data_IF_301886415156
#
_entry.id   IF_301886415156
#
_cell.length_a   1.000
_cell.length_b   1.000
_cell.length_c   1.000
_cell.angle_alpha   90.00
_cell.angle_beta   90.00
_cell.angle_gamma   90.00
#
_symmetry.space_group_name_H-M   'P 1'
#
loop_
_entity.id
_entity.type
_entity.pdbx_description
1 polymer ?
#
# COMPACT_ATOMS: atom_id res chain seq x y z
N UNK A 1 -6.79 17.12 15.46
CA UNK A 1 -7.65 16.09 16.78
C UNK A 1 -8.63 15.94 16.05
N UNK A 2 -9.44 16.39 14.84
CA UNK A 2 -10.62 15.88 14.17
C UNK A 2 -9.98 14.84 13.21
N UNK A 3 -8.94 14.97 12.16
CA UNK A 3 -8.72 14.22 11.60
C UNK A 3 -8.75 12.42 12.06
N UNK A 4 -8.27 12.26 12.82
CA UNK A 4 -7.75 10.94 13.76
C UNK A 4 -9.22 10.44 14.60
N UNK A 5 -9.96 11.17 14.60
CA UNK A 5 -11.35 10.33 15.20
C UNK A 5 -11.99 9.71 14.32
N UNK A 6 -12.03 10.36 13.24
CA UNK A 6 -12.73 10.31 11.79
C UNK A 6 -12.19 8.86 11.05
N UNK A 7 -10.72 8.59 11.03
CA UNK A 7 -10.07 7.49 10.52
C UNK A 7 -10.63 6.43 11.45
N UNK A 8 -9.99 6.67 13.17
CA UNK A 8 -10.68 5.89 14.14
C UNK A 8 -12.33 5.17 13.76
N UNK A 9 -13.30 6.33 13.79
CA UNK A 9 -14.85 5.67 13.08
C UNK A 9 -15.21 5.22 11.72
N UNK A 10 -14.37 5.40 11.36
CA UNK A 10 -14.40 4.60 9.73
C UNK A 10 -13.75 2.73 9.81
N UNK A 11 -12.43 2.82 10.60
CA UNK A 11 -12.32 1.43 11.05
C UNK A 11 -13.43 0.73 11.69
N UNK A 12 -13.79 0.79 12.57
CA UNK A 12 -15.25 -0.16 13.30
C UNK A 12 -15.98 -0.40 12.44
N UNK A 13 -16.69 0.60 11.55
CA UNK A 13 -17.56 0.16 10.67
C UNK A 13 -17.28 -1.10 9.85
N UNK A 14 -16.04 -1.12 9.59
CA UNK A 14 -15.59 -1.89 8.38
C UNK A 14 -15.39 -3.46 8.84
N UNK A 15 -15.89 -3.70 10.15
CA UNK A 15 -15.42 -5.32 10.99
C UNK A 15 -14.05 -5.14 10.54
N UNK A 16 -13.18 -5.00 10.04
CA UNK A 16 -11.65 -4.30 10.04
C UNK A 16 -11.30 -4.38 11.80
N UNK A 17 -10.36 -5.21 12.22
CA UNK A 17 -9.95 -5.28 13.62
C UNK A 17 -8.65 -4.25 13.26
N UNK A 18 -8.54 -3.26 13.85
CA UNK A 18 -7.29 -2.48 13.71
C UNK A 18 -6.63 -2.61 15.26
N UNK A 19 -5.20 -3.66 15.56
CA UNK A 19 -4.93 -3.10 16.96
C UNK A 19 -3.89 -2.06 16.62
N UNK A 20 -3.54 -1.00 17.25
CA UNK A 20 -2.24 -0.85 17.85
C UNK A 20 -1.55 -1.73 18.61
N UNK A 21 -0.32 -2.09 17.63
CA UNK A 21 0.54 -2.73 17.94
C UNK A 21 1.56 -2.44 18.61
N UNK A 22 1.83 -2.81 19.86
CA UNK A 22 2.62 -2.15 20.81
C UNK A 22 4.23 -2.26 20.51
N UNK A 23 4.48 -3.36 19.81
CA UNK A 23 5.58 -4.18 19.58
C UNK A 23 5.25 -4.73 18.13
N UNK A 24 5.49 -3.90 17.07
CA UNK A 24 5.54 -5.26 15.32
C UNK A 24 6.63 -6.27 15.47
N UNK A 25 7.63 -6.30 16.19
CA UNK A 25 8.26 -7.70 16.27
C UNK A 25 7.85 -8.49 17.06
N UNK A 26 7.21 -8.17 18.27
CA UNK A 26 6.62 -9.17 18.90
C UNK A 26 5.33 -10.00 18.38
N UNK A 27 4.05 -8.73 17.75
CA UNK A 27 2.95 -9.43 17.76
C UNK A 27 2.81 -9.43 16.70
N UNK A 28 3.59 -9.13 15.39
CA UNK A 28 3.63 -9.31 14.15
C UNK A 28 5.30 -9.64 13.57
N UNK A 29 5.66 -10.71 14.24
CA UNK A 29 7.57 -11.19 14.57
C UNK A 29 7.43 -12.13 13.40
N UNK A 30 6.43 -12.56 13.06
CA UNK A 30 6.03 -13.49 11.60
C UNK A 30 6.03 -13.07 10.14
N UNK A 31 5.93 -11.79 10.09
CA UNK A 31 5.58 -10.72 8.79
C UNK A 31 6.96 -10.64 8.49
N UNK A 32 8.15 -9.89 9.80
CA UNK A 32 9.56 -9.47 9.41
C UNK A 32 10.19 -11.16 10.20
N UNK A 33 10.76 -11.31 9.26
CA UNK A 33 11.61 -12.61 9.26
C UNK A 33 12.72 -12.17 10.63
N UNK A 34 12.44 -12.63 11.79
CA UNK A 34 13.82 -12.33 12.79
C UNK A 34 14.81 -12.17 12.54
N UNK A 35 16.12 -11.21 11.88
CA UNK A 35 17.37 -10.86 12.17
C UNK A 35 18.12 -10.74 13.53
N UNK A 36 18.14 -12.01 14.25
CA UNK A 36 18.95 -11.62 16.04
C UNK A 36 20.81 -10.86 15.23
N UNK A 37 20.71 -10.65 16.35
CA UNK A 37 21.81 -9.66 16.67
C UNK A 37 23.46 -9.85 15.95
N UNK A 38 23.62 -11.42 15.72
CA UNK A 38 24.60 -11.53 15.23
C UNK A 38 24.49 -12.76 14.25
N UNK A 39 24.48 -12.04 12.59
CA UNK A 39 25.40 -13.06 12.00
C UNK A 39 25.55 -12.09 10.77
N UNK A 40 26.34 -12.45 10.29
CA UNK A 40 27.06 -12.11 8.76
C UNK A 40 26.28 -11.87 7.77
N UNK A 41 25.86 -11.35 6.63
CA UNK A 41 25.85 -10.98 5.45
C UNK A 41 25.07 -12.41 4.63
N UNK A 42 24.36 -13.01 4.99
CA UNK A 42 23.91 -14.20 4.23
C UNK A 42 22.53 -15.08 5.35
N UNK A 43 21.74 -14.31 5.63
CA UNK A 43 20.32 -14.65 6.29
C UNK A 43 19.69 -14.98 4.82
N UNK A 44 19.66 -15.69 3.90
CA UNK A 44 18.94 -16.33 3.28
C UNK A 44 17.73 -16.77 4.30
N UNK A 45 16.65 -16.12 3.98
CA UNK A 45 15.24 -16.10 4.18
C UNK A 45 15.08 -17.92 3.80
N UNK A 46 14.83 -18.50 5.06
CA UNK A 46 14.19 -20.40 4.95
C UNK A 46 13.48 -20.31 3.25
N UNK A 47 13.43 -20.96 2.30
CA UNK A 47 13.66 -20.62 1.04
C UNK A 47 11.80 -21.01 0.89
N UNK A 48 12.04 -22.47 2.01
CA UNK A 48 10.61 -23.00 2.61
C UNK A 48 9.48 -22.28 3.33
N UNK A 49 9.62 -20.93 3.67
CA UNK A 49 8.79 -20.30 4.23
C UNK A 49 8.46 -19.23 3.47
N UNK A 50 9.20 -18.84 2.15
CA UNK A 50 8.85 -17.57 1.22
C UNK A 50 7.64 -17.76 0.25
N UNK A 51 6.79 -16.49 0.44
CA UNK A 51 5.70 -16.96 -0.06
C UNK A 51 4.85 -17.66 0.77
N UNK A 52 4.89 -17.86 1.59
CA UNK A 52 3.43 -18.25 2.96
C UNK A 52 2.83 -16.91 3.45
N UNK A 53 3.25 -15.86 3.70
CA UNK A 53 2.48 -15.23 3.88
C UNK A 53 2.46 -13.67 3.09
N UNK A 54 3.24 -13.74 2.27
CA UNK A 54 3.40 -12.79 1.15
C UNK A 54 3.47 -13.59 -0.06
N UNK A 55 2.33 -12.72 -1.10
CA UNK A 55 2.44 -12.76 -2.44
C UNK A 55 3.65 -13.07 -3.27
N UNK A 56 3.74 -13.90 -4.11
CA UNK A 56 4.76 -14.16 -4.66
C UNK A 56 4.48 -13.89 -6.27
N UNK A 57 5.76 -13.93 -7.23
CA UNK A 57 5.07 -13.41 -8.53
C UNK A 57 4.20 -13.86 -9.53
N UNK A 58 4.38 -15.29 -9.25
CA UNK A 58 3.58 -16.48 -9.81
C UNK A 58 2.21 -16.39 -9.46
N UNK A 59 1.71 -15.70 -8.24
CA UNK A 59 0.36 -15.22 -8.16
C UNK A 59 -0.40 -13.96 -8.78
N UNK A 60 0.11 -13.45 -9.76
CA UNK A 60 -0.09 -12.48 -10.44
C UNK A 60 -0.31 -13.44 -11.83
N UNK A 61 0.48 -14.27 -12.09
CA UNK A 61 0.78 -14.80 -13.77
C UNK A 61 -0.56 -15.08 -14.14
N UNK A 62 -0.73 -14.96 -15.49
CA UNK A 62 -1.83 -15.39 -15.88
C UNK A 62 -3.63 -14.60 -15.09
N UNK A 63 -3.32 -13.79 -14.30
CA UNK A 63 -4.63 -13.50 -13.46
C UNK A 63 -5.53 -12.68 -13.91
N UNK A 64 -4.37 -11.81 -14.98
CA UNK A 64 -5.31 -10.76 -15.78
C UNK A 64 -5.30 -9.15 -14.72
N UNK A 65 -4.96 -9.20 -13.58
CA UNK A 65 -4.51 -8.15 -12.88
C UNK A 65 -3.31 -7.64 -13.01
N UNK A 66 -2.75 -6.63 -12.61
CA UNK A 66 -1.26 -5.67 -12.65
C UNK A 66 -0.96 -5.97 -11.45
N UNK A 67 0.34 -5.63 -11.11
CA UNK A 67 0.56 -5.36 -9.83
C UNK A 67 0.83 -3.69 -9.66
N UNK A 68 -0.73 -2.90 -9.20
CA UNK A 68 -0.99 -2.27 -8.58
C UNK A 68 0.11 -1.61 -7.38
N UNK A 69 1.07 -0.43 -7.87
CA UNK A 69 2.20 -0.37 -6.82
C UNK A 69 1.13 1.17 -5.60
N UNK A 70 1.10 0.56 -4.45
CA UNK A 70 0.71 1.42 -3.66
C UNK A 70 1.89 2.86 -3.30
N UNK A 71 2.76 2.52 -3.00
CA UNK A 71 4.25 3.34 -3.18
C UNK A 71 4.09 4.09 -4.41
N UNK A 72 4.23 5.29 -4.54
CA UNK A 72 4.69 5.68 -5.83
C UNK A 72 5.55 6.03 -5.86
N UNK A 73 6.30 5.49 -7.26
CA UNK A 73 7.89 5.29 -7.58
C UNK A 73 8.52 6.81 -7.99
N UNK A 74 7.77 7.82 -8.05
CA UNK A 74 8.08 9.58 -8.49
C UNK A 74 8.61 10.22 -7.15
N UNK A 75 7.53 9.48 -5.65
CA UNK A 75 8.22 10.00 -4.61
C UNK A 75 9.70 9.46 -4.59
N UNK A 76 10.32 8.23 -4.77
CA UNK A 76 11.49 7.63 -4.25
C UNK A 76 12.60 8.62 -4.33
N UNK A 77 13.42 9.25 -3.36
CA UNK A 77 14.61 9.90 -2.93
C UNK A 77 15.65 9.50 -3.17
N UNK A 78 15.48 7.93 -3.58
CA UNK A 78 17.29 7.16 -4.27
C UNK A 78 16.33 5.98 -4.99
N UNK A 79 17.23 5.55 -5.90
CA UNK A 79 17.08 4.27 -7.07
C UNK A 79 17.04 2.99 -6.24
N UNK A 80 17.45 3.35 -4.69
CA UNK A 80 17.11 2.20 -4.10
C UNK A 80 15.62 2.02 -3.53
N UNK A 81 15.36 3.45 -3.18
CA UNK A 81 14.19 3.55 -2.40
C UNK A 81 13.00 3.26 -3.76
N UNK A 82 12.89 3.31 -4.62
CA UNK A 82 12.69 3.26 -6.62
C UNK A 82 12.68 1.59 -6.76
N UNK A 83 13.49 0.98 -6.05
CA UNK A 83 13.29 -0.49 -6.55
C UNK A 83 12.72 -1.20 -5.33
N UNK A 84 12.67 -0.49 -3.97
CA UNK A 84 11.78 -0.79 -3.39
C UNK A 84 10.39 -0.90 -3.52
N UNK A 85 9.81 0.08 -3.65
CA UNK A 85 8.57 -0.02 -4.32
C UNK A 85 8.25 -0.90 -5.34
N UNK A 86 8.73 -1.79 -6.00
CA UNK A 86 8.29 -2.43 -6.65
C UNK A 86 8.52 -4.17 -5.86
N UNK A 87 8.62 -4.13 -4.61
CA UNK A 87 8.38 -5.23 -3.79
C UNK A 87 6.85 -5.69 -3.75
N UNK A 88 6.34 -6.95 -3.76
CA UNK A 88 4.88 -7.19 -3.58
C UNK A 88 4.35 -7.20 -2.30
N UNK A 89 4.77 -6.39 -0.99
CA UNK A 89 4.60 -6.00 -0.02
C UNK A 89 3.85 -4.54 -0.31
N UNK A 90 4.79 -3.87 -1.01
CA UNK A 90 3.92 -2.50 -1.77
C UNK A 90 2.89 -2.02 -3.03
N UNK A 91 2.54 -3.81 -3.40
CA UNK A 91 1.27 -3.70 -4.58
C UNK A 91 0.27 -4.44 -3.68
N UNK A 92 -0.21 -4.37 -4.99
CA UNK A 92 -2.23 -4.79 -5.28
C UNK A 92 -2.61 -5.74 -6.13
N UNK A 93 -3.39 -6.64 -6.36
CA UNK A 93 -3.93 -6.51 -7.76
C UNK A 93 -4.78 -5.40 -8.10
N UNK A 94 -4.52 -5.37 -9.24
CA UNK A 94 -5.19 -3.57 -9.97
C UNK A 94 -5.45 -3.80 -11.19
N UNK A 95 -7.03 -3.86 -10.92
CA UNK A 95 -7.32 -3.75 -13.00
C UNK A 95 -6.79 -2.68 -13.41
N UNK A 96 -6.00 -3.49 -14.89
CA UNK A 96 -5.53 -2.69 -16.12
C UNK A 96 -6.26 -1.84 -16.76
N UNK A 97 -7.57 -1.41 -16.36
CA UNK A 97 -8.43 -0.52 -16.67
C UNK A 97 -8.27 0.96 -16.23
N UNK A 98 -8.00 0.38 -14.33
CA UNK A 98 -8.69 1.28 -13.30
C UNK A 98 -7.58 2.92 -13.67
N UNK A 99 -8.34 4.01 -13.54
CA UNK A 99 -7.95 4.91 -13.74
C UNK A 99 -6.81 5.63 -12.66
N UNK A 100 -5.54 5.37 -13.61
CA UNK A 100 -4.03 6.01 -12.60
C UNK A 100 -4.18 7.99 -12.38
N UNK A 101 -5.02 7.75 -11.49
CA UNK A 101 -5.19 9.23 -11.19
C UNK A 101 -3.83 9.64 -10.60
N UNK A 102 -3.30 10.98 -11.58
CA UNK A 102 -1.93 11.27 -10.99
C UNK A 102 -2.13 12.31 -9.73
N UNK A 103 -1.22 11.63 -8.77
CA UNK A 103 -1.38 13.01 -8.00
C UNK A 103 -1.18 14.58 -8.05
N UNK A 104 -2.24 15.43 -7.51
CA UNK A 104 -2.29 16.53 -8.19
C UNK A 104 -1.90 17.44 -8.25
N UNK A 105 -1.47 18.12 -9.40
CA UNK A 105 -0.52 19.73 -9.85
C UNK A 105 -0.45 20.20 -8.45
N UNK A 106 -1.60 20.33 -7.27
CA UNK A 106 -1.66 21.60 -6.49
C UNK A 106 -0.72 21.22 -5.41
N UNK A 107 0.28 20.11 -5.20
CA UNK A 107 1.38 20.21 -4.36
C UNK A 107 2.71 20.32 -5.61
N UNK A 108 2.63 20.67 -6.79
CA UNK A 108 3.79 20.77 -7.40
C UNK A 108 4.93 22.32 -6.76
N UNK A 109 4.60 22.30 -5.85
CA UNK A 109 5.83 23.52 -4.97
C UNK A 109 5.83 23.21 -3.63
N UNK A 110 5.42 22.19 -3.09
CA UNK A 110 5.61 21.59 -2.09
C UNK A 110 6.28 20.59 -1.73
N UNK A 111 6.64 20.02 -0.38
CA UNK A 111 6.72 18.40 -0.16
C UNK A 111 5.42 17.50 -0.21
N UNK A 112 5.33 16.54 -0.40
CA UNK A 112 3.70 15.65 -0.34
C UNK A 112 4.44 14.71 0.63
N UNK A 113 3.74 14.47 1.67
CA UNK A 113 3.14 13.35 2.68
C UNK A 113 2.03 12.41 1.85
N UNK A 114 2.07 11.25 1.36
CA UNK A 114 1.16 10.24 0.71
C UNK A 114 0.61 9.25 1.64
N UNK A 115 -0.56 9.11 1.79
CA UNK A 115 -0.47 7.39 2.96
C UNK A 115 -1.70 6.82 1.42
N UNK A 116 -1.27 5.69 1.28
CA UNK A 116 -2.07 4.64 0.19
C UNK A 116 -2.43 3.46 0.73
N UNK A 117 -4.00 2.88 0.38
CA UNK A 117 -4.31 1.73 0.70
C UNK A 117 -5.16 1.15 -0.11
N UNK A 118 -5.72 0.28 0.50
CA UNK A 118 -6.98 -0.81 -0.21
C UNK A 118 -7.45 -0.89 0.52
N UNK A 119 -9.07 -1.25 -0.12
CA UNK A 119 -10.34 -2.08 0.73
C UNK A 119 -10.33 -3.93 0.44
N UNK A 120 -10.04 -4.28 0.92
CA UNK A 120 -10.15 -6.17 1.23
C UNK A 120 -11.15 -5.94 -0.10
N UNK A 121 -11.51 -6.83 -1.06
CA UNK A 121 -12.27 -7.96 -1.88
C UNK A 121 -13.10 -8.54 -1.58
N UNK A 122 -13.71 -9.35 -2.27
CA UNK A 122 -14.45 -10.99 -2.06
C UNK A 122 -13.50 -11.87 -3.02
N UNK A 123 -12.75 -11.59 -3.88
CA UNK A 123 -12.26 -12.16 -4.60
C UNK A 123 -10.31 -12.44 -4.40
N UNK A 124 -9.92 -13.50 -4.53
CA UNK A 124 -8.90 -13.80 -4.49
C UNK A 124 -7.85 -14.46 -5.62
N UNK A 125 -6.48 -14.45 -6.12
CA UNK A 125 -5.89 -14.62 -6.95
C UNK A 125 -5.26 -16.23 -6.14
N UNK A 126 -5.64 -16.66 -6.68
CA UNK A 126 -4.64 -18.38 -6.55
C UNK A 126 -5.04 -18.55 -5.06
N UNK A 127 -5.90 -18.32 -4.65
CA UNK A 127 -6.88 -18.50 -2.72
C UNK A 127 -5.58 -17.88 -2.09
N UNK A 128 -4.59 -17.42 -2.31
CA UNK A 128 -3.25 -16.54 -1.84
C UNK A 128 -3.66 -14.79 -1.58
N UNK A 129 -4.07 -14.34 -3.02
CA UNK A 129 -3.41 -12.74 -2.66
C UNK A 129 -5.10 -12.17 -2.99
N UNK A 130 -5.85 -11.22 -1.83
CA UNK A 130 -6.88 -10.51 -1.94
C UNK A 130 -6.89 -9.35 -3.04
N UNK A 131 -7.82 -10.12 -3.92
CA UNK A 131 -8.01 -8.62 -4.97
C UNK A 131 -9.04 -7.49 -4.38
N UNK A 132 -8.29 -6.45 -4.05
CA UNK A 132 -8.96 -5.07 -3.80
C UNK A 132 -10.52 -5.00 -4.25
N UNK A 133 -11.08 -4.55 -3.58
CA UNK A 133 -12.41 -3.87 -4.36
C UNK A 133 -12.15 -2.68 -4.64
N UNK A 134 -11.34 -1.44 -4.08
CA UNK A 134 -11.03 -0.39 -3.98
C UNK A 134 -9.35 -0.28 -3.82
N UNK A 135 -8.88 0.86 -4.40
CA UNK A 135 -7.88 1.84 -3.90
C UNK A 135 -8.38 3.16 -3.66
N UNK A 136 -7.31 3.54 -2.53
CA UNK A 136 -7.28 4.89 -2.22
C UNK A 136 -6.31 5.72 -1.70
N UNK A 137 -6.06 6.73 -1.75
CA UNK A 137 -4.81 7.61 -1.52
C UNK A 137 -5.27 8.77 -0.66
N UNK A 138 -5.06 9.18 0.45
CA UNK A 138 -5.23 10.70 1.17
C UNK A 138 -3.38 11.34 1.08
N UNK A 139 -3.76 12.60 0.86
CA UNK A 139 -2.15 13.14 0.93
C UNK A 139 -2.00 14.47 1.70
N UNK A 140 -1.51 15.12 1.49
CA UNK A 140 -0.55 16.39 2.53
C UNK A 140 0.33 16.97 2.16
N UNK A 141 -0.17 18.24 1.22
CA UNK A 141 0.82 19.20 0.73
C UNK A 141 1.15 20.04 1.82
N UNK A 142 3.49 19.67 2.12
CA UNK A 142 3.69 20.44 3.30
C UNK A 142 4.47 21.85 2.76
N UNK A 143 4.24 22.86 3.37
CA UNK A 143 5.52 23.65 3.29
C UNK A 143 6.58 23.33 3.79
N UNK A 144 7.08 24.56 4.01
CA UNK A 144 8.94 24.81 4.07
C UNK A 144 9.18 24.25 5.60
N UNK A 145 7.94 24.65 6.42
CA UNK A 145 8.18 24.19 8.06
C UNK A 145 7.35 23.33 8.53
N UNK A 146 7.23 22.21 7.14
CA UNK A 146 6.31 20.72 7.90
C UNK A 146 4.58 20.89 7.87
N UNK A 147 4.31 22.18 7.22
CA UNK A 147 2.86 22.66 7.56
C UNK A 147 1.76 22.17 6.49
N UNK A 148 0.61 21.52 6.55
CA UNK A 148 0.06 21.38 5.83
C UNK A 148 -0.83 22.14 4.89
N UNK A 149 -0.60 22.47 3.87
CA UNK A 149 -1.47 23.75 3.22
C UNK A 149 -2.81 23.55 2.16
N UNK A 150 -2.76 21.98 1.70
CA UNK A 150 -3.55 21.26 0.90
C UNK A 150 -3.25 19.81 1.17
N UNK A 151 -4.70 19.20 1.65
CA UNK A 151 -5.07 17.89 1.94
C UNK A 151 -5.92 17.78 0.95
N UNK A 152 -5.77 16.68 0.59
CA UNK A 152 -7.42 15.52 -0.05
C UNK A 152 -7.10 13.94 0.42
N UNK A 153 -8.36 13.71 -0.43
CA UNK A 153 -8.20 12.28 -0.47
C UNK A 153 -9.25 11.76 -1.55
N UNK A 154 -8.72 10.69 -2.51
CA UNK A 154 -9.95 9.51 -3.23
C UNK A 154 -10.01 8.09 -3.11
N UNK A 155 -11.10 7.57 -3.48
CA UNK A 155 -10.80 6.24 -3.48
C UNK A 155 -11.79 5.86 -4.67
N UNK A 156 -11.29 4.85 -5.58
CA UNK A 156 -11.52 4.24 -6.53
C UNK A 156 -12.06 2.68 -6.23
N UNK A 157 -13.00 2.32 -7.02
CA UNK A 157 -13.38 1.16 -7.55
C UNK A 157 -12.55 0.73 -8.34
N UNK A 158 -12.11 -0.71 -8.04
CA UNK A 158 -11.01 -1.42 -8.86
C UNK A 158 -11.40 -2.54 -10.15
N UNK A 159 -12.08 -1.93 -10.94
CA UNK A 159 -12.93 -1.72 -11.81
C UNK A 159 -13.07 -0.99 -13.31
N UNK A 160 -13.03 -1.48 -14.37
CA UNK A 160 -13.27 -0.52 -15.54
C UNK A 160 -14.48 0.29 -15.27
N UNK A 161 -14.26 1.64 -14.75
CA UNK A 161 -14.72 2.85 -15.07
C UNK A 161 -14.25 3.43 -16.53
N UNK A 162 -15.26 3.50 -17.39
CA UNK A 162 -14.55 4.24 -18.45
C UNK A 162 -14.61 6.17 -17.94
N UNK A 163 -13.56 7.18 -18.35
CA UNK A 163 -13.45 8.17 -18.20
C UNK A 163 -15.41 8.94 -18.11
N UNK A 164 -15.87 8.47 -18.60
CA UNK A 164 -17.10 9.24 -19.07
C UNK A 164 -18.45 9.52 -17.66
N UNK A 165 -17.82 8.65 -16.67
CA UNK A 165 -18.27 8.70 -15.61
C UNK A 165 -17.84 8.96 -14.42
N UNK A 166 -17.09 10.14 -14.01
CA UNK A 166 -16.35 10.88 -13.24
C UNK A 166 -17.42 11.96 -13.41
#
# INVERSE_FOLDING_TARGET
MTLLLHVLMLILLSGGSAEVVQDFEQECGQFFINAGPNILSDVCVDINLRGVHQALSEDYEKSGYDRGHLAPVYQAESQKCAEATFTLTKAAPQDRCFNREELSQKCSQYSVFIVTGVVPGTQTLNNRVNVPSHFWTAYCCLDQNNKCQFSDGFIGENMNIPPNRM
#
